data_IF_453503843322
#
_entry.id   IF_453503843322
#
_cell.length_a   1.000
_cell.length_b   1.000
_cell.length_c   1.000
_cell.angle_alpha   90.00
_cell.angle_beta   90.00
_cell.angle_gamma   90.00
#
_symmetry.space_group_name_H-M   'P 1'
#
loop_
_entity.id
_entity.type
_entity.pdbx_description
1 polymer ?
#
# COMPACT_ATOMS: atom_id res chain seq x y z
N UNK A 1 33.58 21.50 34.75
CA UNK A 1 32.16 21.19 35.57
C UNK A 1 31.11 22.14 34.43
N UNK A 2 30.95 21.95 33.38
CA UNK A 2 29.21 21.55 33.27
C UNK A 2 29.39 23.34 32.42
N UNK A 3 29.39 22.92 30.97
CA UNK A 3 27.83 23.81 30.18
C UNK A 3 28.53 23.11 28.96
N UNK A 4 27.55 21.80 28.72
CA UNK A 4 27.16 21.57 27.62
C UNK A 4 25.91 21.69 27.53
N UNK A 5 25.72 22.98 26.44
CA UNK A 5 24.68 23.52 25.60
C UNK A 5 23.92 22.69 24.81
N UNK A 6 23.16 21.79 25.08
CA UNK A 6 22.01 20.90 24.42
C UNK A 6 21.35 21.48 23.89
N UNK A 7 21.92 21.20 22.11
CA UNK A 7 21.08 21.88 21.29
C UNK A 7 20.25 21.01 20.99
N UNK A 8 18.87 21.50 21.08
CA UNK A 8 17.64 21.30 20.81
C UNK A 8 17.57 21.43 19.35
N UNK A 9 17.98 20.40 18.53
CA UNK A 9 17.25 20.63 16.88
C UNK A 9 16.23 20.06 17.06
N UNK A 10 15.41 21.49 16.75
CA UNK A 10 13.85 21.23 16.14
C UNK A 10 13.93 20.08 14.78
N UNK A 11 13.56 18.96 15.08
CA UNK A 11 13.77 18.82 13.69
C UNK A 11 11.87 18.73 13.44
N UNK A 12 11.48 20.01 12.50
CA UNK A 12 10.72 20.62 11.63
C UNK A 12 9.59 19.12 11.63
N UNK A 13 8.40 19.38 10.92
CA UNK A 13 7.51 18.45 10.05
C UNK A 13 8.73 17.86 8.73
N UNK A 14 9.16 16.92 8.98
CA UNK A 14 9.24 16.55 7.29
C UNK A 14 8.29 16.76 6.42
N UNK A 15 7.90 17.81 5.68
CA UNK A 15 7.08 18.34 4.74
C UNK A 15 7.24 16.98 3.90
N UNK A 16 6.67 16.19 4.17
CA UNK A 16 5.96 14.85 3.28
C UNK A 16 5.50 15.23 2.60
N UNK A 17 6.53 14.60 1.07
CA UNK A 17 6.33 14.93 0.35
C UNK A 17 4.69 14.51 -0.72
N UNK A 18 3.37 14.79 -0.16
CA UNK A 18 2.05 14.78 -1.30
C UNK A 18 2.49 14.54 -2.65
N UNK A 19 2.51 13.44 -3.16
CA UNK A 19 2.36 13.13 -4.68
C UNK A 19 1.43 14.10 -5.03
N UNK A 20 1.81 15.00 -5.65
CA UNK A 20 0.23 15.92 -6.08
C UNK A 20 -0.56 15.46 -7.13
N UNK A 21 0.41 14.93 -8.03
CA UNK A 21 0.32 14.63 -9.26
C UNK A 21 -0.20 12.75 -9.30
N UNK A 22 -0.96 12.00 -8.13
CA UNK A 22 -0.85 10.94 -8.21
C UNK A 22 -1.97 10.64 -9.24
N UNK A 23 -3.34 11.32 -9.61
CA UNK A 23 -4.49 11.06 -10.81
C UNK A 23 -3.69 10.76 -11.71
N UNK A 24 -2.64 11.68 -12.23
CA UNK A 24 -1.88 11.56 -13.33
C UNK A 24 -1.19 10.54 -13.99
N UNK A 25 -0.52 10.51 -12.38
CA UNK A 25 0.19 8.96 -12.77
C UNK A 25 -0.08 7.50 -13.03
N UNK A 26 -1.35 7.24 -12.40
CA UNK A 26 -1.98 6.20 -11.69
C UNK A 26 -2.83 6.44 -13.05
N UNK A 27 -3.15 7.20 -13.67
CA UNK A 27 -4.17 6.84 -15.51
C UNK A 27 -3.48 6.04 -16.34
N UNK A 28 -2.56 6.26 -16.61
CA UNK A 28 -1.59 5.72 -17.74
C UNK A 28 -1.51 3.74 -17.57
N UNK A 29 -1.84 3.26 -15.95
CA UNK A 29 -2.05 1.78 -15.56
C UNK A 29 -2.80 1.73 -15.05
N UNK A 30 -4.47 2.45 -14.81
CA UNK A 30 -5.39 2.21 -14.33
C UNK A 30 -5.80 0.96 -15.08
N UNK A 31 -6.33 0.85 -16.48
CA UNK A 31 -7.09 -0.23 -17.22
C UNK A 31 -6.16 -1.52 -16.79
N UNK A 32 -5.40 -1.38 -16.45
CA UNK A 32 -4.13 -2.79 -16.73
C UNK A 32 -4.24 -3.22 -15.12
N UNK A 33 -4.24 -2.31 -14.26
CA UNK A 33 -4.77 -2.98 -12.77
C UNK A 33 -6.09 -3.70 -12.60
N UNK A 34 -6.91 -2.61 -13.40
CA UNK A 34 -8.72 -3.05 -13.41
C UNK A 34 -8.61 -4.34 -14.09
N UNK A 35 -8.21 -4.49 -15.09
CA UNK A 35 -8.01 -5.96 -15.78
C UNK A 35 -7.64 -7.19 -15.34
N UNK A 36 -6.28 -7.17 -14.74
CA UNK A 36 -5.29 -8.25 -13.76
C UNK A 36 -6.26 -8.08 -12.62
N UNK A 37 -6.60 -7.73 -11.78
CA UNK A 37 -7.73 -7.98 -10.49
C UNK A 37 -9.11 -8.55 -11.03
N UNK A 38 -9.38 -7.91 -11.77
CA UNK A 38 -11.11 -8.45 -12.41
C UNK A 38 -10.68 -9.91 -13.01
N UNK A 39 -9.51 -9.98 -13.86
CA UNK A 39 -9.43 -11.14 -14.77
C UNK A 39 -9.21 -12.50 -13.91
N UNK A 40 -8.26 -11.89 -12.75
CA UNK A 40 -7.43 -13.20 -11.94
C UNK A 40 -8.50 -13.35 -10.87
N UNK A 41 -8.88 -12.41 -9.97
CA UNK A 41 -9.29 -12.84 -8.81
C UNK A 41 -10.97 -12.52 -8.94
N UNK A 42 -11.58 -12.00 -9.93
CA UNK A 42 -13.13 -11.16 -10.25
C UNK A 42 -12.93 -9.99 -9.26
N UNK A 43 -12.75 -9.20 -8.69
CA UNK A 43 -12.97 -8.17 -7.58
C UNK A 43 -11.91 -6.77 -8.69
N UNK A 44 -12.29 -5.75 -7.60
CA UNK A 44 -11.69 -4.62 -7.96
C UNK A 44 -10.25 -4.25 -6.80
N UNK A 45 -9.83 -3.36 -6.52
CA UNK A 45 -8.79 -2.68 -5.61
C UNK A 45 -9.71 -2.28 -4.63
N UNK A 46 -10.87 -2.21 -4.57
CA UNK A 46 -12.05 -1.57 -3.40
C UNK A 46 -12.84 -2.66 -2.64
N UNK A 47 -12.96 -3.80 -3.60
CA UNK A 47 -13.76 -4.59 -3.00
C UNK A 47 -13.44 -6.13 -3.04
N UNK A 48 -12.27 -6.00 -1.99
CA UNK A 48 -11.52 -7.39 -1.70
C UNK A 48 -10.36 -7.33 -2.25
N UNK A 49 -9.95 -6.82 -3.56
CA UNK A 49 -8.74 -6.76 -4.32
C UNK A 49 -7.74 -5.66 -3.39
N UNK A 50 -8.30 -5.05 -2.11
CA UNK A 50 -7.52 -4.11 -1.50
C UNK A 50 -6.35 -5.01 -1.01
N UNK A 51 -6.24 -5.94 -0.52
CA UNK A 51 -4.76 -6.69 0.27
C UNK A 51 -3.62 -6.56 -1.20
N UNK A 52 -4.14 -7.17 -1.90
CA UNK A 52 -3.18 -7.28 -3.45
C UNK A 52 -2.88 -6.04 -3.70
N UNK A 53 -3.77 -5.13 -3.63
CA UNK A 53 -3.05 -3.42 -4.13
C UNK A 53 -2.41 -3.04 -2.68
N UNK A 54 -2.72 -3.58 -1.64
CA UNK A 54 -1.65 -2.68 -0.49
C UNK A 54 -0.62 -3.19 -0.68
N UNK A 55 -0.24 -5.00 -0.42
CA UNK A 55 0.91 -5.63 -0.67
C UNK A 55 1.43 -5.35 -2.20
N UNK A 56 1.16 -4.92 -3.11
CA UNK A 56 1.88 -4.72 -4.47
C UNK A 56 2.50 -3.05 -4.24
N UNK A 57 1.78 -1.93 -3.32
CA UNK A 57 2.27 -0.72 -2.94
C UNK A 57 3.23 -0.94 -2.33
N UNK A 58 3.43 -2.07 -1.16
CA UNK A 58 4.24 -1.92 0.05
C UNK A 58 5.83 -2.53 -0.67
N UNK A 59 5.40 -3.36 -1.74
CA UNK A 59 6.67 -3.92 -2.38
C UNK A 59 7.46 -2.70 -2.79
N UNK A 60 6.95 -1.76 -3.44
CA UNK A 60 7.40 -1.01 -4.57
C UNK A 60 7.67 0.45 -3.41
N UNK A 61 7.25 0.85 -2.60
CA UNK A 61 7.32 2.14 -1.54
C UNK A 61 7.84 1.70 -0.37
N UNK A 62 7.48 0.16 0.26
CA UNK A 62 7.86 0.01 1.53
C UNK A 62 6.71 0.61 2.49
N UNK A 63 6.88 0.54 3.44
CA UNK A 63 5.91 1.33 5.42
C UNK A 63 5.33 0.05 5.27
N UNK A 64 3.92 0.43 6.63
CA UNK A 64 3.43 -0.45 7.14
C UNK A 64 2.00 -1.18 6.83
N UNK A 65 1.52 -2.13 6.48
CA UNK A 65 0.62 -2.60 5.98
C UNK A 65 -0.80 -2.30 7.15
N UNK A 66 -1.47 -1.29 6.96
CA UNK A 66 -2.45 -1.20 8.08
C UNK A 66 -3.64 -1.82 7.56
N UNK A 67 -4.84 -1.36 8.31
CA UNK A 67 -6.05 -1.37 8.01
C UNK A 67 -7.20 -0.24 8.72
N UNK A 68 -8.17 0.23 8.03
CA UNK A 68 -9.32 0.97 8.09
C UNK A 68 -9.80 0.06 9.51
N UNK A 69 -10.80 0.59 10.33
CA UNK A 69 -11.56 -0.27 11.00
C UNK A 69 -12.48 0.96 11.37
N UNK A 70 -13.79 0.25 11.42
CA UNK A 70 -14.75 0.49 12.20
C UNK A 70 -14.70 0.79 13.42
N UNK A 71 -16.00 1.71 14.01
CA UNK A 71 -15.63 1.71 15.82
C UNK A 71 -16.05 -0.11 16.25
N UNK A 72 -16.51 -0.46 15.67
CA UNK A 72 -16.34 -1.91 16.13
C UNK A 72 -15.29 -2.87 16.53
N UNK A 73 -14.45 -2.37 15.23
CA UNK A 73 -12.93 -2.94 15.26
C UNK A 73 -13.15 -3.67 13.92
N UNK A 74 -13.90 -4.07 13.31
CA UNK A 74 -13.98 -4.65 11.95
C UNK A 74 -13.13 -3.91 11.13
N UNK A 75 -12.47 -4.66 10.09
CA UNK A 75 -11.41 -4.02 9.25
C UNK A 75 -12.21 -3.98 7.70
N UNK A 76 -12.20 -2.49 7.34
CA UNK A 76 -13.14 -2.83 6.57
C UNK A 76 -11.87 -2.23 4.56
N UNK A 77 -10.60 -2.00 4.80
CA UNK A 77 -9.72 -1.63 4.15
C UNK A 77 -8.48 -1.84 4.27
N UNK A 78 -7.47 -2.36 3.66
CA UNK A 78 -6.20 -2.69 3.82
C UNK A 78 -5.35 -0.82 3.02
N UNK A 79 -4.78 -0.72 3.39
CA UNK A 79 -4.11 0.72 3.01
C UNK A 79 -2.38 0.54 3.79
N UNK A 80 -1.59 1.34 3.15
CA UNK A 80 -0.14 1.58 3.62
C UNK A 80 0.32 2.67 4.18
N UNK A 81 0.79 2.49 5.36
CA UNK A 81 1.20 3.88 6.24
C UNK A 81 2.54 4.06 5.53
N UNK A 82 2.95 5.11 5.31
CA UNK A 82 4.32 5.17 4.86
C UNK A 82 4.07 7.29 4.68
N UNK A 83 5.38 7.78 6.08
CA UNK A 83 5.59 8.79 5.74
C UNK A 83 4.74 10.12 6.63
N UNK A 84 3.90 9.28 7.42
CA UNK A 84 2.44 10.19 8.26
C UNK A 84 0.98 9.80 7.14
N UNK A 85 1.77 9.23 5.95
CA UNK A 85 0.27 9.01 4.89
C UNK A 85 -0.56 7.62 4.83
N UNK A 86 -1.18 7.57 4.46
CA UNK A 86 -2.21 6.40 4.03
C UNK A 86 -1.99 6.43 3.00
N UNK A 87 -2.09 5.25 2.02
CA UNK A 87 -1.84 4.81 0.80
C UNK A 87 -2.95 3.64 0.34
N UNK A 88 -3.55 3.73 -0.93
CA UNK A 88 -4.20 3.20 -1.52
C UNK A 88 -4.14 3.10 -2.94
N UNK A 89 -5.20 2.56 -3.53
CA UNK A 89 -4.93 2.83 -5.21
C UNK A 89 -5.30 4.30 -5.33
N UNK A 90 -6.08 5.03 -4.91
CA UNK A 90 -6.67 5.98 -4.85
C UNK A 90 -5.62 7.20 -4.49
N UNK A 91 -4.39 6.98 -3.95
CA UNK A 91 -3.24 7.33 -3.44
C UNK A 91 -3.27 8.31 -2.04
N UNK A 92 -2.30 8.82 -2.05
CA UNK A 92 -1.85 9.07 -0.59
C UNK A 92 -2.17 9.99 -0.16
N UNK A 93 -3.35 10.07 1.26
CA UNK A 93 -3.89 10.92 2.07
C UNK A 93 -3.28 11.22 3.55
N UNK A 94 -3.52 12.14 4.01
CA UNK A 94 -2.98 12.57 5.77
C UNK A 94 -4.42 11.45 6.31
N UNK A 95 -4.16 10.80 7.14
CA UNK A 95 -5.41 9.56 7.75
C UNK A 95 -6.55 10.48 8.15
N UNK A 96 -6.78 11.48 8.37
CA UNK A 96 -7.93 11.91 8.41
C UNK A 96 -9.04 12.36 7.19
N UNK A 97 -8.14 12.98 6.38
CA UNK A 97 -8.73 12.95 4.84
C UNK A 97 -8.99 11.62 4.15
N UNK A 98 -7.82 10.39 4.11
CA UNK A 98 -7.61 9.20 3.57
C UNK A 98 -9.09 9.23 4.14
N UNK A 99 -9.60 8.21 5.47
CA UNK A 99 -10.73 7.63 5.85
C UNK A 99 -11.99 8.61 5.95
N UNK A 100 -11.73 9.84 5.47
CA UNK A 100 -13.07 10.90 4.90
C UNK A 100 -12.92 10.62 3.68
N UNK A 101 -12.33 10.22 2.88
CA UNK A 101 -12.64 10.08 0.96
C UNK A 101 -12.80 8.83 0.95
N UNK A 102 -12.13 7.94 1.77
CA UNK A 102 -12.97 6.27 2.09
C UNK A 102 -14.15 6.19 2.20
N UNK A 103 -15.14 6.57 3.07
CA UNK A 103 -15.96 6.70 3.95
C UNK A 103 -16.86 7.28 2.91
N UNK A 104 -16.48 7.81 2.32
CA UNK A 104 -17.45 8.70 1.38
C UNK A 104 -17.63 7.53 0.04
N UNK A 105 -16.24 7.28 -0.77
CA UNK A 105 -16.45 6.23 -1.58
C UNK A 105 -17.30 5.00 -1.91
N UNK A 106 -17.07 4.54 -0.75
CA UNK A 106 -17.41 3.15 -0.03
C UNK A 106 -18.81 2.95 0.50
N UNK A 107 -19.41 4.18 0.99
CA UNK A 107 -20.58 4.18 1.91
C UNK A 107 -19.95 3.34 3.30
N UNK A 108 -18.96 3.83 3.60
CA UNK A 108 -18.35 2.37 5.47
C UNK A 108 -18.20 4.01 6.10
N UNK A 109 -18.45 3.61 7.65
CA UNK A 109 -18.15 4.24 8.82
C UNK A 109 -17.03 3.83 9.48
N UNK A 110 -15.35 3.70 8.69
CA UNK A 110 -14.26 3.64 9.61
C UNK A 110 -14.23 4.82 10.17
N UNK A 111 -13.40 4.65 11.53
CA UNK A 111 -13.20 5.40 12.65
C UNK A 111 -11.43 5.56 12.68
N UNK A 112 -10.72 4.87 12.08
CA UNK A 112 -9.26 4.98 12.37
C UNK A 112 -8.79 3.86 11.38
N UNK A 113 -7.25 3.60 11.86
CA UNK A 113 -6.84 2.36 11.46
C UNK A 113 -5.61 2.03 12.28
N UNK A 114 -5.55 0.31 12.05
CA UNK A 114 -4.62 0.20 12.81
C UNK A 114 -3.65 -0.66 12.02
N UNK A 115 -2.37 -1.25 12.42
CA UNK A 115 -1.91 -2.75 11.80
C UNK A 115 -2.72 -4.03 11.81
N UNK A 116 -2.53 -4.23 10.63
CA UNK A 116 -3.18 -5.62 9.99
C UNK A 116 -3.17 -6.70 10.97
N UNK A 117 -3.92 -7.22 11.41
CA UNK A 117 -4.15 -8.72 12.45
C UNK A 117 -4.29 -9.72 11.21
N UNK A 118 -3.54 -10.57 11.01
CA UNK A 118 -3.30 -11.89 10.13
C UNK A 118 -4.04 -12.76 10.34
N UNK A 119 -4.73 -13.41 11.14
CA UNK A 119 -5.69 -14.38 11.74
C UNK A 119 -7.12 -13.86 11.76
N UNK A 120 -7.73 -12.57 12.12
CA UNK A 120 -8.86 -12.37 12.38
C UNK A 120 -9.34 -10.87 10.80
N UNK A 121 -8.10 -10.51 10.10
CA UNK A 121 -8.82 -9.27 8.91
C UNK A 121 -9.01 -9.54 8.11
N UNK A 122 -9.77 -9.05 7.52
CA UNK A 122 -9.78 -9.40 5.51
C UNK A 122 -9.48 -10.75 5.00
N UNK A 123 -10.09 -11.69 6.06
CA UNK A 123 -10.41 -13.38 5.69
C UNK A 123 -10.65 -13.36 4.24
N UNK A 124 -11.53 -13.13 3.81
CA UNK A 124 -12.05 -13.19 2.32
C UNK A 124 -11.03 -12.66 1.30
N UNK A 125 -10.76 -11.36 1.65
CA UNK A 125 -9.37 -10.98 0.67
C UNK A 125 -7.95 -11.67 0.26
N UNK A 126 -7.59 -12.36 1.61
CA UNK A 126 -6.68 -13.19 1.87
C UNK A 126 -6.88 -14.50 1.62
N UNK A 127 -8.40 -15.33 0.76
CA UNK A 127 -8.57 -16.52 0.69
C UNK A 127 -8.29 -16.45 -1.10
N UNK A 128 -8.24 -15.11 -1.78
CA UNK A 128 -8.11 -14.96 -3.27
C UNK A 128 -6.27 -14.24 -3.23
N UNK A 129 -5.86 -14.08 -2.27
CA UNK A 129 -4.50 -13.93 -2.35
C UNK A 129 -3.74 -14.58 -3.53
N UNK A 130 -2.97 -13.23 -4.36
CA UNK A 130 -2.02 -14.30 -5.13
C UNK A 130 -0.77 -13.27 -5.54
N UNK A 131 -0.13 -13.57 -4.83
CA UNK A 131 1.56 -13.48 -5.47
C UNK A 131 1.94 -13.24 -6.37
N UNK A 132 1.63 -13.88 -7.70
CA UNK A 132 1.91 -13.37 -8.96
C UNK A 132 1.14 -12.77 -9.69
N UNK A 133 0.07 -12.14 -9.05
CA UNK A 133 -1.10 -10.53 -9.47
C UNK A 133 -0.47 -9.76 -8.48
N UNK A 134 -0.13 -9.71 -7.28
CA UNK A 134 0.84 -8.82 -6.32
C UNK A 134 2.23 -7.91 -7.11
N UNK A 135 2.91 -9.16 -7.63
CA UNK A 135 4.29 -9.07 -8.37
C UNK A 135 3.61 -7.99 -9.64
N UNK A 136 2.84 -8.75 -10.33
CA UNK A 136 2.45 -7.78 -12.03
C UNK A 136 1.56 -6.43 -11.10
N UNK A 137 1.24 -6.45 -10.24
CA UNK A 137 0.49 -5.13 -10.06
C UNK A 137 2.01 -3.66 -9.46
N UNK A 138 2.38 -4.80 -8.81
CA UNK A 138 3.85 -4.20 -7.99
C UNK A 138 4.77 -3.60 -9.29
N UNK A 139 5.10 -4.33 -10.69
CA UNK A 139 5.47 -3.65 -12.08
C UNK A 139 4.98 -2.36 -12.30
N UNK A 140 3.63 -2.52 -12.79
CA UNK A 140 2.75 -1.46 -13.20
C UNK A 140 2.93 -0.14 -11.99
N UNK A 141 2.77 -0.42 -10.75
CA UNK A 141 2.99 0.71 -9.85
C UNK A 141 4.73 1.40 -9.79
N UNK A 142 5.62 0.09 -10.14
CA UNK A 142 6.96 1.44 -9.88
C UNK A 142 7.11 1.75 -11.55
N UNK A 143 6.03 1.58 -12.25
CA UNK A 143 6.41 2.02 -13.23
C UNK A 143 6.15 4.03 -13.20
N UNK A 144 5.12 4.04 -12.42
CA UNK A 144 3.97 5.33 -12.22
C UNK A 144 4.58 6.22 -10.97
N UNK A 145 6.06 5.37 -9.98
CA UNK A 145 6.55 5.77 -8.78
C UNK A 145 7.66 5.88 -9.16
N UNK A 146 8.41 6.03 -10.14
CA UNK A 146 10.45 5.49 -10.57
C UNK A 146 11.03 6.70 -9.54
N UNK A 147 10.07 7.65 -8.60
CA UNK A 147 11.42 8.56 -7.64
C UNK A 147 10.97 8.37 -6.07
N UNK A 148 10.45 6.62 -5.93
CA UNK A 148 10.03 6.56 -4.52
C UNK A 148 10.06 5.20 -4.70
N UNK A 149 10.54 4.24 -5.56
CA UNK A 149 10.25 3.07 -5.75
C UNK A 149 11.81 2.48 -5.05
N UNK A 150 11.65 1.46 -4.27
CA UNK A 150 12.75 0.57 -3.06
C UNK A 150 13.53 0.01 -4.77
N UNK A 151 14.66 0.07 -4.39
CA UNK A 151 15.36 -0.71 -5.25
C UNK A 151 14.85 -1.96 -5.55
N UNK A 152 14.54 -2.65 -6.25
CA UNK A 152 14.53 -4.46 -6.33
C UNK A 152 15.24 -4.64 -6.58
N UNK A 153 15.76 -5.73 -5.43
CA UNK A 153 16.63 -6.36 -6.02
C UNK A 153 16.58 -7.44 -6.35
N UNK A 154 15.97 -7.83 -7.42
CA UNK A 154 15.18 -8.88 -8.55
C UNK A 154 16.51 -10.10 -8.39
N UNK A 155 16.85 -10.82 -7.07
CA UNK A 155 17.25 -11.64 -7.14
C UNK A 155 16.53 -13.34 -8.04
N UNK A 156 16.53 -12.95 -8.79
CA UNK A 156 16.59 -14.24 -9.93
C UNK A 156 17.22 -15.01 -9.39
N UNK A 157 17.01 -16.01 -8.10
CA UNK A 157 17.43 -17.17 -7.64
C UNK A 157 17.07 -18.42 -8.46
N UNK A 158 17.64 -18.52 -10.13
CA UNK A 158 17.34 -20.20 -10.41
C UNK A 158 18.45 -20.98 -10.08
N UNK A 159 17.76 -21.92 -9.44
CA UNK A 159 18.63 -23.19 -8.84
C UNK A 159 18.57 -23.78 -10.44
N UNK A 160 19.92 -23.55 -10.98
CA UNK A 160 20.62 -24.22 -11.29
C UNK A 160 21.07 -25.63 -10.89
N UNK A 161 20.16 -26.99 -11.06
CA UNK A 161 20.21 -27.98 -10.57
C UNK A 161 21.64 -28.77 -11.01
N UNK A 162 22.40 -29.94 -10.57
CA UNK A 162 24.27 -30.06 -11.43
C UNK A 162 23.67 -31.09 -12.37
N UNK A 163 24.38 -30.42 -13.29
CA UNK A 163 24.67 -31.72 -14.39
C UNK A 163 25.17 -32.76 -13.98
N UNK A 164 24.77 -34.00 -13.89
CA UNK A 164 25.49 -35.20 -13.78
C UNK A 164 26.62 -35.09 -14.80
N UNK A 165 27.82 -35.83 -14.65
CA UNK A 165 28.50 -36.34 -15.68
C UNK A 165 28.38 -37.62 -16.31
#
# INVERSE_FOLDING_TARGET
MDSLRNERRKEGPLEGSLIANWEERIYSIRDSVYVDLVTTVGCGPFDGGCLIVAGALQSVIGGDLVVLVRPNGFAEHAAILKDGQLWDFSGPLPPAKFISRFNKSELTECAGFRPINDDTDLIEAREIADNSLQDRLAGLFAEVLPDIAVERNIHQEHPQGPTPS
#
